data_IF_272798345879
#
_entry.id   IF_272798345879
#
_cell.length_a   1.000
_cell.length_b   1.000
_cell.length_c   1.000
_cell.angle_alpha   90.00
_cell.angle_beta   90.00
_cell.angle_gamma   90.00
#
_symmetry.space_group_name_H-M   'P 1'
#
loop_
_entity.id
_entity.type
_entity.pdbx_description
1 polymer ?
#
# COMPACT_ATOMS: atom_id res chain seq x y z
N UNK A 1 -2.43 -1.58 -49.34
CA UNK A 1 -1.83 -1.47 -47.71
C UNK A 1 -1.40 -2.96 -47.40
N UNK A 2 -0.71 -3.35 -46.83
CA UNK A 2 -0.40 -4.78 -46.10
C UNK A 2 -1.71 -4.47 -44.91
N UNK A 3 -2.39 -5.54 -44.65
CA UNK A 3 -3.59 -6.29 -43.82
C UNK A 3 -2.80 -6.70 -43.07
N UNK A 4 -2.85 -6.83 -41.83
CA UNK A 4 -2.15 -8.31 -40.47
C UNK A 4 -2.53 -9.47 -41.41
N UNK A 5 -3.87 -10.08 -42.00
CA UNK A 5 -3.54 -11.05 -42.57
C UNK A 5 -2.59 -11.68 -43.78
N UNK A 6 -1.56 -10.98 -44.35
CA UNK A 6 -0.78 -10.52 -45.38
C UNK A 6 0.28 -10.88 -44.74
N UNK A 7 0.60 -10.77 -43.43
CA UNK A 7 1.91 -10.89 -42.85
C UNK A 7 1.91 -12.22 -42.89
N UNK A 8 3.48 -12.65 -43.09
CA UNK A 8 4.02 -14.05 -42.71
C UNK A 8 3.21 -14.46 -41.06
N UNK A 9 3.18 -15.92 -40.80
CA UNK A 9 2.52 -16.77 -39.65
C UNK A 9 2.94 -16.03 -38.16
N UNK A 10 4.53 -16.10 -38.15
CA UNK A 10 5.33 -16.04 -37.17
C UNK A 10 4.95 -14.08 -36.62
N UNK A 11 4.78 -13.05 -37.60
CA UNK A 11 4.74 -11.83 -37.28
C UNK A 11 2.96 -11.40 -37.07
N UNK A 12 2.17 -12.69 -37.54
CA UNK A 12 0.99 -12.57 -37.27
C UNK A 12 0.90 -12.78 -35.25
N UNK A 13 1.19 -13.91 -35.40
CA UNK A 13 1.40 -14.71 -33.71
C UNK A 13 1.65 -13.32 -32.88
N UNK A 14 2.82 -13.23 -32.91
CA UNK A 14 3.79 -11.90 -32.50
C UNK A 14 2.65 -10.76 -31.87
N UNK A 15 2.34 -10.37 -33.02
CA UNK A 15 1.73 -8.74 -33.13
C UNK A 15 0.50 -9.81 -32.34
N UNK A 16 -0.34 -10.39 -32.74
CA UNK A 16 -1.94 -10.75 -31.28
C UNK A 16 -1.36 -11.20 -30.10
N UNK A 17 0.11 -11.72 -29.76
CA UNK A 17 0.28 -12.36 -28.69
C UNK A 17 0.81 -10.71 -27.99
N UNK A 18 1.16 -9.56 -28.07
CA UNK A 18 1.46 -8.48 -27.50
C UNK A 18 0.05 -7.64 -27.30
N UNK A 19 -0.81 -7.96 -28.23
CA UNK A 19 -2.00 -7.46 -28.01
C UNK A 19 -3.00 -7.71 -26.74
N UNK A 20 -2.58 -8.76 -26.69
CA UNK A 20 -2.96 -9.84 -25.76
C UNK A 20 -3.20 -9.25 -24.75
N UNK A 21 -1.23 -9.50 -24.65
CA UNK A 21 -0.64 -8.98 -23.21
C UNK A 21 -1.30 -7.35 -22.97
N UNK A 22 -1.26 -6.54 -23.76
CA UNK A 22 -1.90 -5.43 -22.93
C UNK A 22 -3.26 -5.20 -22.71
N UNK A 23 -4.52 -6.54 -22.46
CA UNK A 23 -5.29 -6.31 -21.79
C UNK A 23 -5.11 -6.85 -20.37
N UNK A 24 -4.44 -6.26 -19.48
CA UNK A 24 -4.16 -6.64 -18.24
C UNK A 24 -5.34 -6.75 -17.11
N UNK A 25 -6.46 -6.50 -17.54
CA UNK A 25 -8.14 -6.69 -17.18
C UNK A 25 -9.02 -7.55 -17.58
N UNK A 26 -9.21 -8.69 -17.02
CA UNK A 26 -10.20 -9.67 -17.47
C UNK A 26 -11.16 -9.32 -16.81
N UNK A 27 -12.47 -8.46 -16.41
CA UNK A 27 -13.25 -8.11 -15.79
C UNK A 27 -14.42 -8.59 -16.53
N UNK A 28 -15.06 -9.34 -15.71
CA UNK A 28 -16.60 -10.22 -16.12
C UNK A 28 -16.14 -11.15 -17.57
N UNK A 29 -15.03 -11.44 -17.62
CA UNK A 29 -14.95 -12.71 -18.88
C UNK A 29 -13.38 -13.05 -18.47
N UNK A 30 -13.51 -14.22 -18.65
CA UNK A 30 -11.95 -15.36 -18.27
C UNK A 30 -11.04 -15.58 -19.51
N UNK A 31 -11.64 -14.82 -20.78
CA UNK A 31 -11.12 -14.59 -21.74
C UNK A 31 -11.07 -13.07 -22.36
N UNK A 32 -9.82 -12.70 -22.90
CA UNK A 32 -9.32 -10.96 -23.45
C UNK A 32 -10.44 -11.06 -24.18
N UNK A 33 -11.09 -9.49 -24.31
CA UNK A 33 -12.11 -9.45 -25.45
C UNK A 33 -11.65 -9.60 -26.60
N UNK A 34 -10.44 -9.00 -26.63
CA UNK A 34 -9.13 -8.86 -28.34
C UNK A 34 -9.44 -10.45 -28.33
N UNK A 35 -9.19 -11.92 -27.64
CA UNK A 35 -9.22 -12.74 -28.42
C UNK A 35 -10.88 -13.14 -28.91
N UNK A 36 -11.53 -13.16 -27.53
CA UNK A 36 -12.78 -13.43 -28.56
C UNK A 36 -13.36 -12.76 -29.17
N UNK A 37 -12.95 -11.45 -29.77
CA UNK A 37 -13.38 -10.61 -30.88
C UNK A 37 -12.71 -11.06 -32.26
N UNK A 38 -11.55 -11.50 -31.99
CA UNK A 38 -10.91 -11.82 -33.13
C UNK A 38 -10.75 -13.45 -33.42
N UNK A 39 -12.14 -14.27 -32.62
CA UNK A 39 -12.12 -15.35 -32.83
C UNK A 39 -13.20 -15.70 -33.48
N UNK A 40 -14.21 -14.69 -33.55
CA UNK A 40 -15.63 -14.12 -34.27
C UNK A 40 -15.17 -13.87 -35.45
N UNK A 41 -14.33 -13.11 -36.01
CA UNK A 41 -13.91 -11.47 -37.12
C UNK A 41 -13.25 -12.25 -38.35
N UNK A 42 -12.45 -13.25 -38.29
CA UNK A 42 -11.34 -13.67 -38.80
C UNK A 42 -10.74 -15.12 -38.91
N UNK A 43 -10.97 -16.47 -39.98
CA UNK A 43 -10.13 -17.29 -39.93
C UNK A 43 -8.99 -17.65 -39.55
N UNK A 44 -8.04 -16.88 -40.77
CA UNK A 44 -7.08 -16.66 -40.60
C UNK A 44 -6.18 -16.38 -39.17
N UNK A 45 -6.67 -15.49 -38.43
CA UNK A 45 -6.05 -15.14 -37.40
C UNK A 45 -6.18 -15.54 -35.47
N UNK A 46 -7.75 -16.90 -36.53
CA UNK A 46 -8.50 -18.24 -35.47
C UNK A 46 -7.14 -19.11 -35.53
N UNK A 47 -6.70 -19.33 -36.54
CA UNK A 47 -5.82 -20.42 -36.34
C UNK A 47 -4.70 -20.32 -36.09
N UNK A 48 -3.83 -18.79 -35.62
CA UNK A 48 -2.77 -18.56 -35.18
C UNK A 48 -3.11 -18.65 -33.52
N UNK A 49 -4.48 -18.50 -33.19
CA UNK A 49 -4.52 -18.36 -31.54
C UNK A 49 -4.01 -19.22 -30.99
N UNK A 50 -4.35 -20.78 -31.24
CA UNK A 50 -3.63 -22.21 -30.50
C UNK A 50 -2.35 -21.44 -29.59
N UNK A 51 -1.27 -21.01 -30.41
CA UNK A 51 -0.03 -20.62 -30.12
C UNK A 51 0.46 -19.65 -29.33
N UNK A 52 -0.95 -18.45 -29.96
CA UNK A 52 -1.21 -17.15 -28.91
C UNK A 52 -1.55 -17.54 -27.63
N UNK A 53 -2.18 -18.46 -27.09
CA UNK A 53 -3.19 -18.54 -26.07
C UNK A 53 -1.94 -19.17 -25.00
N UNK A 54 -0.97 -20.24 -25.76
CA UNK A 54 0.27 -21.06 -25.22
C UNK A 54 1.38 -20.03 -24.35
N UNK A 55 1.50 -19.35 -24.97
CA UNK A 55 2.61 -18.33 -24.53
C UNK A 55 2.30 -17.24 -23.98
N UNK A 56 0.44 -16.96 -23.96
CA UNK A 56 0.12 -16.02 -22.85
C UNK A 56 0.06 -15.92 -21.45
N UNK A 57 0.99 -15.41 -21.01
CA UNK A 57 0.96 -15.25 -19.37
C UNK A 57 0.01 -14.24 -18.94
N UNK A 58 -1.46 -14.69 -18.51
CA UNK A 58 -2.21 -13.66 -17.78
C UNK A 58 -1.89 -13.17 -16.52
N UNK A 59 -2.41 -11.32 -16.59
CA UNK A 59 -2.48 -11.62 -14.99
C UNK A 59 -3.97 -12.10 -14.50
N UNK A 60 -4.19 -13.11 -13.64
CA UNK A 60 -5.17 -13.37 -13.28
C UNK A 60 -6.01 -12.48 -11.88
N UNK A 61 -7.15 -11.93 -12.11
CA UNK A 61 -7.72 -11.32 -11.23
C UNK A 61 -9.05 -11.82 -10.38
N UNK A 62 -8.58 -12.27 -9.59
CA UNK A 62 -9.94 -12.73 -8.74
C UNK A 62 -10.83 -12.16 -7.94
N UNK A 63 -11.42 -11.79 -7.96
CA UNK A 63 -12.74 -10.90 -7.33
C UNK A 63 -13.72 -11.99 -6.50
N UNK A 64 -13.50 -13.54 -6.04
CA UNK A 64 -14.18 -14.49 -5.71
C UNK A 64 -13.54 -15.56 -5.50
N UNK A 65 -13.41 -16.21 -4.25
CA UNK A 65 -13.32 -17.71 -4.12
C UNK A 65 -13.22 -18.62 -5.16
N UNK A 66 -14.90 -18.22 -5.91
CA UNK A 66 -15.69 -19.60 -6.86
C UNK A 66 -14.84 -19.01 -8.09
N UNK A 67 -14.19 -18.12 -7.98
CA UNK A 67 -13.12 -17.74 -9.72
C UNK A 67 -12.27 -19.15 -9.60
N UNK A 68 -11.74 -19.41 -8.51
CA UNK A 68 -10.81 -20.47 -8.50
C UNK A 68 -11.52 -22.33 -9.24
N UNK A 69 -12.79 -22.60 -9.03
CA UNK A 69 -13.22 -23.86 -9.14
C UNK A 69 -13.73 -23.62 -10.44
N UNK A 70 -13.96 -22.64 -11.07
CA UNK A 70 -14.38 -22.93 -12.32
C UNK A 70 -13.56 -22.79 -13.61
N UNK A 71 -13.50 -24.05 -14.18
CA UNK A 71 -12.79 -24.34 -15.31
C UNK A 71 -13.26 -24.39 -16.18
N UNK A 72 -12.88 -23.27 -17.28
CA UNK A 72 -13.36 -22.89 -18.72
C UNK A 72 -12.43 -23.47 -19.70
N UNK A 73 -12.73 -24.60 -20.15
CA UNK A 73 -11.63 -24.88 -21.38
C UNK A 73 -12.32 -24.46 -22.70
N UNK A 74 -11.84 -23.50 -23.22
CA UNK A 74 -12.01 -23.10 -24.81
C UNK A 74 -11.09 -23.61 -26.39
N UNK A 75 -12.17 -24.40 -27.01
CA UNK A 75 -11.32 -25.18 -27.87
C UNK A 75 -11.88 -23.95 -28.97
N UNK A 76 -10.52 -24.00 -30.45
CA UNK A 76 -10.28 -23.17 -31.14
C UNK A 76 -10.40 -24.10 -32.78
N UNK A 77 -11.04 -24.27 -33.21
CA UNK A 77 -11.31 -25.39 -34.42
C UNK A 77 -10.80 -26.45 -34.82
N UNK A 78 -11.01 -27.26 -32.99
CA UNK A 78 -11.52 -28.65 -32.80
C UNK A 78 -9.72 -28.68 -32.12
N UNK A 79 -8.98 -27.26 -31.69
CA UNK A 79 -7.45 -27.61 -30.98
C UNK A 79 -8.32 -26.55 -29.23
N UNK A 80 -8.09 -27.99 -28.48
CA UNK A 80 -8.19 -27.82 -26.96
C UNK A 80 -7.05 -26.74 -26.59
N UNK A 81 -7.52 -25.50 -25.95
CA UNK A 81 -6.77 -24.26 -25.75
C UNK A 81 -6.50 -24.17 -23.94
N UNK A 82 -6.48 -25.82 -23.53
CA UNK A 82 -6.27 -26.06 -21.87
C UNK A 82 -7.74 -25.06 -21.06
N UNK A 83 -7.74 -25.54 -19.75
CA UNK A 83 -8.07 -24.69 -18.88
C UNK A 83 -7.32 -23.42 -18.50
N UNK A 84 -8.31 -22.39 -18.72
CA UNK A 84 -7.32 -20.81 -18.25
C UNK A 84 -6.70 -21.05 -17.06
N UNK A 85 -7.43 -21.58 -15.93
CA UNK A 85 -6.78 -21.60 -14.48
C UNK A 85 -5.13 -23.11 -15.02
N UNK A 86 -4.71 -23.67 -15.77
CA UNK A 86 -3.65 -24.42 -15.46
C UNK A 86 -2.44 -23.50 -16.36
N UNK A 87 -2.99 -22.38 -17.52
CA UNK A 87 -2.00 -21.87 -17.73
C UNK A 87 -0.93 -21.03 -16.46
N UNK A 88 0.58 -21.01 -17.15
CA UNK A 88 1.26 -20.29 -15.83
C UNK A 88 0.74 -18.55 -15.72
N UNK A 89 0.15 -18.39 -14.59
CA UNK A 89 0.13 -16.96 -13.90
C UNK A 89 1.59 -16.17 -12.95
N UNK A 90 1.96 -15.10 -14.33
CA UNK A 90 2.99 -14.70 -13.38
C UNK A 90 2.84 -13.46 -12.55
N UNK A 91 1.13 -13.32 -12.23
CA UNK A 91 0.45 -12.79 -11.47
C UNK A 91 -0.79 -12.82 -11.18
N UNK A 92 -0.80 -13.04 -9.66
CA UNK A 92 -2.43 -13.47 -8.99
C UNK A 92 -2.82 -11.92 -8.57
N UNK A 93 -3.43 -11.39 -9.04
CA UNK A 93 -4.44 -10.28 -7.95
C UNK A 93 -5.65 -10.65 -7.33
N UNK A 94 -5.92 -10.96 -6.27
CA UNK A 94 -7.03 -11.08 -5.45
C UNK A 94 -7.55 -10.32 -4.66
N UNK A 95 -9.21 -10.07 -4.83
CA UNK A 95 -9.26 -8.90 -4.44
C UNK A 95 -10.85 -9.26 -3.17
N UNK A 96 -10.07 -8.49 -2.05
CA UNK A 96 -10.83 -9.17 -0.77
C UNK A 96 -11.77 -8.88 -0.01
N UNK A 97 -12.20 -7.73 -0.86
CA UNK A 97 -13.82 -6.93 -0.55
C UNK A 97 -14.63 -6.50 -1.49
N UNK A 98 -14.37 -7.66 -2.80
CA UNK A 98 -15.05 -6.85 -3.94
C UNK A 98 -16.79 -7.08 -3.69
N UNK A 99 -16.94 -8.56 -2.65
CA UNK A 99 -18.41 -8.41 -2.46
C UNK A 99 -18.60 -7.59 -0.72
N UNK A 100 -17.66 -7.06 -0.58
CA UNK A 100 -18.91 -5.98 0.49
C UNK A 100 -20.08 -5.27 0.27
N UNK A 101 -20.43 -4.71 1.53
CA UNK A 101 -21.95 -4.13 1.35
C UNK A 101 -20.92 -2.61 1.84
N UNK A 102 -21.62 -1.51 0.73
CA UNK A 102 -21.32 -0.54 1.61
C UNK A 102 -21.94 0.25 2.90
N UNK A 103 -22.93 -0.65 2.99
CA UNK A 103 -23.52 -0.61 4.24
C UNK A 103 -22.71 -0.64 5.42
N UNK A 104 -22.09 -2.20 5.53
CA UNK A 104 -21.11 -2.52 6.35
C UNK A 104 -19.86 -1.91 6.47
N UNK A 105 -19.17 -1.30 5.40
CA UNK A 105 -17.74 0.20 5.83
C UNK A 105 -18.53 1.35 6.46
N UNK A 106 -19.64 1.41 6.31
CA UNK A 106 -20.55 2.42 6.94
C UNK A 106 -20.36 2.18 8.93
N UNK A 107 -20.74 1.06 8.76
CA UNK A 107 -21.35 0.78 10.05
C UNK A 107 -20.27 0.43 11.14
N UNK A 108 -19.11 0.03 10.25
CA UNK A 108 -17.97 0.05 11.42
C UNK A 108 -17.69 0.99 11.82
N UNK A 109 -17.87 2.35 11.92
CA UNK A 109 -18.09 3.35 12.53
C UNK A 109 -18.63 3.24 14.47
N UNK A 110 -20.13 3.31 13.71
CA UNK A 110 -21.22 3.51 14.81
C UNK A 110 -20.83 2.45 16.08
N UNK A 111 -20.22 1.46 16.11
CA UNK A 111 -20.39 0.53 17.37
C UNK A 111 -19.36 -0.60 17.10
N UNK A 112 -17.69 0.20 17.77
CA UNK A 112 -16.98 -1.37 17.86
C UNK A 112 -17.31 -2.45 18.62
N UNK A 113 -17.80 -1.88 19.95
CA UNK A 113 -18.48 -2.85 20.97
C UNK A 113 -19.77 -3.73 20.86
N UNK A 114 -20.66 -3.67 19.82
CA UNK A 114 -22.04 -4.67 19.60
C UNK A 114 -21.44 -5.66 18.85
N UNK A 115 -21.46 -6.45 19.80
CA UNK A 115 -21.18 -7.86 19.35
C UNK A 115 -22.43 -8.50 17.88
N UNK A 116 -23.24 -7.41 17.31
CA UNK A 116 -24.47 -8.22 16.44
C UNK A 116 -24.03 -7.11 15.20
N UNK A 117 -22.66 -6.63 15.23
CA UNK A 117 -22.58 -6.07 14.17
C UNK A 117 -21.44 -6.83 13.12
N UNK A 118 -22.06 -8.08 12.17
CA UNK A 118 -21.61 -8.83 11.42
C UNK A 118 -20.28 -7.53 10.27
N UNK A 119 -19.25 -8.03 11.08
CA UNK A 119 -18.45 -7.18 10.00
C UNK A 119 -17.54 -7.80 8.68
N UNK A 120 -18.82 -8.60 8.20
CA UNK A 120 -18.29 -10.19 7.67
C UNK A 120 -17.14 -10.69 7.61
N UNK A 121 -16.06 -10.98 8.65
CA UNK A 121 -15.28 -11.93 8.61
C UNK A 121 -15.43 -13.28 7.68
N UNK A 122 -15.99 -13.66 7.14
CA UNK A 122 -16.42 -14.47 6.16
C UNK A 122 -16.03 -13.97 4.60
N UNK A 123 -15.53 -12.57 4.55
CA UNK A 123 -14.95 -12.41 3.10
C UNK A 123 -13.84 -12.91 3.12
N UNK A 124 -12.80 -12.55 4.04
CA UNK A 124 -11.19 -13.04 4.53
C UNK A 124 -11.31 -14.52 4.67
N UNK A 125 -11.99 -15.18 5.44
CA UNK A 125 -12.16 -16.62 5.31
C UNK A 125 -12.65 -17.51 4.37
N UNK A 126 -13.26 -16.81 3.57
CA UNK A 126 -13.65 -17.22 2.72
C UNK A 126 -12.25 -17.70 1.45
N UNK A 127 -11.80 -16.31 1.11
CA UNK A 127 -10.00 -16.32 0.65
C UNK A 127 -9.32 -17.07 1.29
N UNK A 128 -9.31 -17.56 2.40
CA UNK A 128 -8.24 -18.11 3.46
C UNK A 128 -8.57 -19.77 3.32
N UNK A 129 -9.80 -19.84 3.21
CA UNK A 129 -10.38 -21.51 2.99
C UNK A 129 -10.16 -21.74 1.34
N UNK A 130 -10.00 -20.68 0.35
CA UNK A 130 -9.90 -21.34 -1.16
C UNK A 130 -7.98 -21.28 -1.54
N UNK A 131 -7.41 -20.67 -0.10
CA UNK A 131 -5.83 -20.47 -0.37
C UNK A 131 -5.80 -22.44 -1.17
N UNK A 132 -5.84 -23.75 -0.57
CA UNK A 132 -5.43 -24.73 -1.29
C UNK A 132 -5.64 -25.06 -2.50
N UNK A 133 -7.03 -24.18 -3.23
CA UNK A 133 -6.65 -23.98 -4.51
C UNK A 133 -6.33 -23.33 -5.13
N UNK A 134 -5.43 -22.68 -5.18
CA UNK A 134 -4.69 -21.49 -5.80
C UNK A 134 -3.72 -22.26 -6.42
N UNK A 135 -3.38 -21.95 -7.56
CA UNK A 135 -2.93 -22.58 -8.84
C UNK A 135 -1.03 -22.29 -8.33
N UNK A 136 0.00 -23.84 -8.19
CA UNK A 136 1.03 -24.01 -7.90
C UNK A 136 2.41 -23.65 -8.85
N UNK A 137 2.14 -22.54 -9.64
CA UNK A 137 2.78 -21.51 -10.59
C UNK A 137 3.02 -20.87 -9.82
N UNK A 138 4.92 -20.56 -10.23
CA UNK A 138 5.50 -19.39 -9.09
C UNK A 138 4.93 -18.36 -9.53
N UNK A 139 4.83 -17.25 -8.62
CA UNK A 139 4.15 -16.11 -9.45
C UNK A 139 3.69 -14.77 -8.13
N UNK A 140 3.80 -13.14 -8.34
CA UNK A 140 3.68 -12.79 -7.66
C UNK A 140 1.93 -13.31 -7.36
N UNK A 141 1.67 -12.70 -6.10
CA UNK A 141 -0.06 -12.35 -5.19
C UNK A 141 0.39 -11.18 -5.12
N UNK A 142 -0.77 -10.18 -5.82
CA UNK A 142 -1.52 -9.52 -5.33
C UNK A 142 -2.63 -9.22 -4.58
N UNK A 143 -2.74 -8.63 -3.14
CA UNK A 143 -3.58 -8.86 -2.36
C UNK A 143 -4.44 -7.30 -2.37
N UNK A 144 -5.56 -6.69 -2.75
CA UNK A 144 -6.04 -5.87 -2.80
C UNK A 144 -7.02 -5.93 -1.48
N UNK A 145 -6.42 -5.12 -0.47
CA UNK A 145 -7.25 -4.91 0.82
C UNK A 145 -8.13 -3.53 0.53
N UNK A 146 -8.45 -2.99 -0.06
CA UNK A 146 -8.91 -1.74 -0.69
C UNK A 146 -10.63 -1.98 0.43
N UNK A 147 -11.01 -1.22 0.83
CA UNK A 147 -12.19 -1.29 1.81
C UNK A 147 -13.17 -0.77 1.35
N UNK A 148 -13.65 -1.16 0.16
CA UNK A 148 -14.47 -0.86 -0.72
C UNK A 148 -15.49 -1.99 -2.18
N UNK A 149 -16.56 -2.06 -1.82
CA UNK A 149 -17.23 -3.41 -2.76
C UNK A 149 -16.59 -2.48 -4.14
N UNK A 150 -16.97 -3.88 -5.41
CA UNK A 150 -15.85 -3.89 -6.46
C UNK A 150 -16.59 -2.81 -7.35
N UNK A 151 -17.95 -2.85 -7.34
CA UNK A 151 -18.69 -1.26 -8.35
C UNK A 151 -18.25 0.10 -7.83
N UNK A 152 -17.75 0.23 -6.27
CA UNK A 152 -16.78 1.51 -6.48
C UNK A 152 -15.72 2.18 -6.90
N UNK A 153 -14.88 0.60 -6.64
CA UNK A 153 -14.02 0.35 -7.00
C UNK A 153 -13.99 1.35 -8.88
N UNK A 154 -14.43 1.00 -9.69
CA UNK A 154 -14.73 0.81 -11.20
C UNK A 154 -15.49 2.33 -11.62
N UNK A 155 -16.02 2.94 -10.55
CA UNK A 155 -16.86 3.68 -10.05
C UNK A 155 -16.24 4.80 -10.72
N UNK A 156 -17.07 6.07 -10.57
CA UNK A 156 -15.81 7.75 -10.04
C UNK A 156 -15.20 7.61 -8.99
N UNK A 157 -13.94 8.17 -9.04
CA UNK A 157 -12.90 8.60 -7.97
C UNK A 157 -13.30 8.93 -6.78
N UNK A 158 -14.43 10.11 -6.85
CA UNK A 158 -15.46 10.68 -6.18
C UNK A 158 -16.17 9.93 -5.20
N UNK A 159 -17.08 8.52 -6.02
CA UNK A 159 -18.02 7.75 -5.30
C UNK A 159 -16.66 6.48 -4.22
N UNK A 160 -15.56 6.55 -4.61
CA UNK A 160 -14.64 5.51 -3.92
C UNK A 160 -14.21 6.56 -2.25
N UNK A 161 -13.77 7.84 -2.81
CA UNK A 161 -13.22 9.08 -1.37
C UNK A 161 -14.38 8.91 -0.78
N UNK A 162 -15.76 8.76 -1.26
CA UNK A 162 -16.66 9.11 0.15
C UNK A 162 -17.20 8.14 1.09
N UNK A 163 -16.63 6.81 0.23
CA UNK A 163 -16.83 5.53 0.85
C UNK A 163 -15.36 5.02 1.85
N UNK A 164 -14.42 5.67 1.40
CA UNK A 164 -13.03 5.62 2.16
C UNK A 164 -13.15 6.54 3.57
N UNK A 165 -14.30 6.89 3.90
CA UNK A 165 -14.20 8.28 5.48
C UNK A 165 -13.78 7.32 5.98
N UNK A 166 -14.16 7.40 7.44
CA UNK A 166 -13.66 6.97 8.66
C UNK A 166 -14.24 5.72 8.36
N UNK A 167 -15.43 5.02 8.58
CA UNK A 167 -15.77 3.77 8.23
C UNK A 167 -15.03 2.67 7.81
N UNK A 168 -14.30 2.76 6.48
CA UNK A 168 -13.31 2.32 6.24
C UNK A 168 -11.57 1.89 6.93
N UNK A 169 -11.28 2.82 7.61
CA UNK A 169 -10.54 2.59 8.73
C UNK A 169 -10.59 1.55 9.59
N UNK A 170 -12.36 1.59 10.32
CA UNK A 170 -12.79 0.81 11.10
C UNK A 170 -12.50 -0.43 10.91
N UNK A 171 -13.20 -0.71 9.59
CA UNK A 171 -13.29 -2.00 8.79
C UNK A 171 -11.95 -2.67 8.89
N UNK A 172 -10.95 -2.03 8.23
CA UNK A 172 -9.68 -2.40 7.74
C UNK A 172 -9.32 -2.98 8.76
N UNK A 173 -9.37 -2.04 10.12
CA UNK A 173 -8.94 -2.84 11.35
C UNK A 173 -9.35 -3.68 11.78
N UNK A 174 -10.63 -4.26 11.90
CA UNK A 174 -11.26 -5.17 12.39
C UNK A 174 -10.65 -6.71 11.03
N UNK A 175 -10.03 -6.02 9.69
CA UNK A 175 -9.83 -7.60 9.41
C UNK A 175 -8.21 -7.98 9.04
N UNK A 176 -7.23 -6.75 9.94
CA UNK A 176 -6.16 -7.00 10.06
C UNK A 176 -5.82 -8.49 10.33
N UNK A 177 -5.96 -9.39 11.28
CA UNK A 177 -5.58 -10.63 12.41
C UNK A 177 -6.06 -11.70 10.94
N UNK A 178 -7.29 -11.13 10.15
CA UNK A 178 -7.13 -12.59 8.93
C UNK A 178 -6.90 -11.98 7.77
N UNK A 179 -5.72 -10.77 7.33
CA UNK A 179 -5.42 -10.70 6.01
C UNK A 179 -3.96 -11.19 6.70
N UNK A 180 -3.48 -11.07 7.92
CA UNK A 180 -2.26 -11.60 8.35
C UNK A 180 -2.29 -12.97 8.28
N UNK A 181 -3.39 -14.02 8.66
CA UNK A 181 -3.58 -15.23 8.25
C UNK A 181 -3.77 -15.99 6.74
N UNK A 182 -4.32 -15.12 5.93
CA UNK A 182 -4.70 -15.25 5.03
C UNK A 182 -3.08 -14.78 4.36
N UNK A 183 -1.96 -14.22 4.49
CA UNK A 183 -1.11 -14.39 4.10
C UNK A 183 0.00 -15.13 4.55
N UNK A 184 -0.35 -15.66 5.40
CA UNK A 184 0.45 -16.48 6.20
C UNK A 184 -0.09 -17.83 5.60
N UNK A 185 -1.08 -18.56 4.94
CA UNK A 185 -1.21 -19.42 4.40
C UNK A 185 -1.11 -19.52 3.01
N UNK A 186 -1.57 -18.37 2.36
CA UNK A 186 -0.45 -18.12 1.18
C UNK A 186 0.90 -18.62 1.04
N UNK A 187 1.88 -18.19 2.07
CA UNK A 187 3.28 -18.26 2.03
C UNK A 187 3.33 -19.48 1.88
N UNK A 188 2.63 -20.18 2.99
CA UNK A 188 2.60 -22.12 3.44
C UNK A 188 2.31 -22.54 2.47
N UNK A 189 1.22 -22.49 1.46
CA UNK A 189 0.74 -23.01 0.28
C UNK A 189 2.10 -23.18 -0.76
N UNK A 190 2.98 -22.00 -0.88
CA UNK A 190 3.84 -22.04 -2.03
C UNK A 190 5.25 -22.15 -1.35
N UNK A 191 4.88 -23.17 -0.16
CA UNK A 191 6.33 -23.08 1.06
C UNK A 191 7.45 -22.09 0.73
N UNK A 192 7.23 -20.72 0.94
CA UNK A 192 8.19 -19.58 0.95
C UNK A 192 8.00 -18.89 -0.61
N UNK A 193 7.91 -19.94 -1.58
CA UNK A 193 8.60 -19.59 -2.69
C UNK A 193 7.83 -18.78 -3.45
N UNK A 194 7.13 -17.57 -2.94
CA UNK A 194 5.91 -16.60 -3.15
C UNK A 194 6.12 -15.48 -3.27
N UNK A 195 5.96 -14.32 -3.73
CA UNK A 195 6.19 -12.44 -3.83
C UNK A 195 4.65 -12.50 -3.19
N UNK A 196 4.31 -12.19 -1.60
CA UNK A 196 2.59 -11.38 -1.49
C UNK A 196 3.28 -10.31 -1.45
N UNK A 197 1.83 -9.03 -2.13
CA UNK A 197 2.09 -7.88 -2.22
C UNK A 197 0.96 -7.50 -1.63
N UNK A 198 0.76 -6.23 -0.49
CA UNK A 198 -0.75 -5.50 -0.57
C UNK A 198 -0.42 -4.67 -1.31
N UNK A 199 -1.59 -4.72 -2.09
CA UNK A 199 -2.48 -3.50 -3.19
C UNK A 199 -3.86 -2.94 -2.04
N UNK A 200 -3.46 -1.55 -2.74
CA UNK A 200 -4.86 -1.42 -2.42
C UNK A 200 -5.60 0.46 -2.75
N UNK A 201 -6.19 1.11 -2.53
CA UNK A 201 -6.38 2.82 -2.79
C UNK A 201 -7.02 2.97 -1.55
N UNK A 202 -5.72 3.62 -0.82
CA UNK A 202 -6.04 4.03 0.07
C UNK A 202 -5.93 5.55 0.14
N UNK A 203 -6.35 5.90 1.44
CA UNK A 203 -6.10 7.54 2.05
C UNK A 203 -4.62 7.27 3.10
N UNK A 204 -4.54 8.32 3.64
CA UNK A 204 -3.60 8.08 4.89
C UNK A 204 -4.10 7.71 5.40
N UNK A 205 -5.25 7.87 6.42
CA UNK A 205 -5.40 6.86 7.81
C UNK A 205 -5.73 5.36 7.67
N UNK A 206 -5.48 4.91 6.37
CA UNK A 206 -5.73 3.76 6.13
C UNK A 206 -4.66 3.02 5.96
N UNK A 207 -3.48 3.42 6.07
CA UNK A 207 -2.13 3.57 6.03
C UNK A 207 -1.62 2.48 7.37
N UNK A 208 -2.77 2.94 8.80
CA UNK A 208 -2.12 2.73 9.58
C UNK A 208 -2.11 0.91 9.85
N UNK A 209 -3.27 0.68 9.39
CA UNK A 209 -3.57 -0.59 9.37
C UNK A 209 -2.89 -1.62 8.04
N UNK A 210 -2.47 -1.09 7.01
CA UNK A 210 -1.34 -1.75 6.40
C UNK A 210 -0.02 -1.99 7.18
N UNK A 211 0.21 -1.15 8.10
CA UNK A 211 1.82 -0.82 8.35
C UNK A 211 1.79 -1.77 9.28
N UNK A 212 0.32 -2.13 10.02
CA UNK A 212 0.00 -2.77 11.31
C UNK A 212 0.14 -4.34 10.80
N UNK A 213 -0.40 -4.55 10.07
CA UNK A 213 -0.20 -5.89 9.17
C UNK A 213 0.78 -6.01 8.98
N UNK A 214 2.07 -5.42 7.89
CA UNK A 214 3.30 -5.31 7.97
C UNK A 214 3.90 -5.71 8.58
N UNK A 215 3.55 -5.13 9.91
CA UNK A 215 4.69 -5.00 11.58
C UNK A 215 4.55 -6.75 11.71
N UNK A 216 3.01 -7.28 11.87
CA UNK A 216 2.45 -8.51 12.32
C UNK A 216 3.08 -9.51 11.33
N UNK A 217 3.60 -9.81 10.08
CA UNK A 217 3.99 -10.75 9.55
C UNK A 217 5.60 -10.64 9.74
N UNK A 218 6.33 -9.88 10.39
CA UNK A 218 7.84 -9.61 10.32
C UNK A 218 7.98 -10.48 11.56
N UNK A 219 6.57 -10.79 12.48
CA UNK A 219 6.65 -11.76 13.47
C UNK A 219 6.68 -12.99 13.62
N UNK A 220 6.40 -13.70 12.31
CA UNK A 220 6.08 -14.74 11.39
C UNK A 220 7.59 -15.08 10.41
N UNK A 221 8.63 -13.74 9.84
CA UNK A 221 9.80 -13.95 9.39
C UNK A 221 9.21 -13.95 7.72
N UNK A 222 7.91 -13.28 7.60
CA UNK A 222 7.81 -12.72 5.96
C UNK A 222 7.69 -11.41 6.18
N UNK A 223 8.65 -10.55 4.98
CA UNK A 223 8.47 -9.87 4.80
C UNK A 223 7.98 -9.57 3.53
N UNK A 224 7.53 -8.16 3.58
CA UNK A 224 6.41 -8.32 2.25
C UNK A 224 7.34 -7.21 1.58
N UNK A 225 7.34 -7.00 0.15
CA UNK A 225 8.74 -6.17 -0.99
C UNK A 225 7.73 -4.81 -0.27
N UNK A 226 9.12 -3.89 -0.06
CA UNK A 226 8.21 -2.37 -0.26
C UNK A 226 7.85 -2.02 -1.83
N UNK A 227 7.00 -2.16 -2.11
CA UNK A 227 6.53 -2.31 -4.06
C UNK A 227 5.68 -1.85 -4.04
N UNK A 228 5.62 -0.14 -4.27
CA UNK A 228 5.06 0.69 -5.74
C UNK A 228 3.74 0.77 -5.96
N UNK A 229 2.63 -0.39 -5.90
CA UNK A 229 1.60 0.04 -6.19
C UNK A 229 -0.10 -0.03 -5.19
N UNK A 230 0.76 1.04 -3.97
CA UNK A 230 -0.37 1.59 -3.10
C UNK A 230 0.06 3.11 -4.39
N UNK A 231 -0.99 3.27 -5.31
CA UNK A 231 -1.64 4.22 -5.65
C UNK A 231 -2.01 5.12 -4.62
N UNK A 232 -0.98 5.91 -4.23
CA UNK A 232 -1.70 7.53 -3.36
C UNK A 232 -2.46 8.14 -3.79
N UNK A 233 -3.51 8.41 -4.19
CA UNK A 233 -4.21 9.51 -4.60
C UNK A 233 -3.76 10.82 -3.48
N UNK A 234 -3.29 10.79 -2.31
CA UNK A 234 -2.53 12.18 -1.55
C UNK A 234 -1.80 12.03 -0.49
N UNK A 235 -1.05 10.65 -0.75
CA UNK A 235 0.06 10.37 0.31
C UNK A 235 1.02 11.96 0.57
N UNK A 236 1.62 12.99 -0.55
CA UNK A 236 2.71 13.79 -0.04
C UNK A 236 1.48 14.91 0.67
N UNK A 237 0.12 15.51 0.71
CA UNK A 237 -0.70 16.37 1.35
C UNK A 237 -0.73 15.64 3.02
N UNK A 238 -0.72 14.16 3.24
CA UNK A 238 -1.15 14.17 4.80
C UNK A 238 -0.05 13.52 5.23
N UNK A 239 0.80 13.14 4.52
CA UNK A 239 2.45 12.90 5.23
C UNK A 239 2.71 14.36 6.07
N UNK A 240 2.49 15.42 5.06
CA UNK A 240 3.00 17.09 6.14
C UNK A 240 1.97 17.22 6.45
N UNK A 241 0.96 16.57 6.79
CA UNK A 241 -0.32 17.64 7.79
C UNK A 241 0.26 16.71 9.36
N UNK A 242 1.00 15.67 9.84
CA UNK A 242 1.43 15.05 10.97
C UNK A 242 2.22 16.10 11.58
N UNK A 243 3.13 16.25 10.47
CA UNK A 243 4.32 17.15 11.29
C UNK A 243 3.98 18.51 11.52
N UNK A 244 2.92 19.24 10.30
CA UNK A 244 2.54 20.09 10.38
C UNK A 244 1.48 20.35 11.48
N UNK A 245 0.85 19.58 12.28
CA UNK A 245 -0.11 18.94 12.94
C UNK A 245 0.81 19.59 14.44
N UNK A 246 2.27 18.58 14.46
CA UNK A 246 3.21 19.24 15.54
C UNK A 246 3.41 20.22 15.65
N UNK A 247 3.95 21.02 14.74
CA UNK A 247 4.22 22.25 14.45
C UNK A 247 3.17 22.97 14.85
N UNK A 248 2.11 23.13 14.70
CA UNK A 248 1.13 24.29 14.94
C UNK A 248 0.67 24.00 16.36
N UNK A 249 0.58 22.94 16.96
CA UNK A 249 0.91 22.77 18.65
C UNK A 249 2.22 23.60 19.04
N UNK A 250 3.00 22.66 18.61
CA UNK A 250 4.45 23.91 19.19
C UNK A 250 4.75 25.64 18.83
N UNK A 251 3.73 25.42 17.80
CA UNK A 251 4.18 27.13 17.63
C UNK A 251 2.86 27.58 16.70
N UNK A 252 1.77 27.71 17.47
CA UNK A 252 0.26 28.08 17.07
C UNK A 252 0.61 29.50 16.62
N UNK A 253 -0.47 29.95 15.83
CA UNK A 253 -0.31 31.04 15.00
C UNK A 253 -1.38 32.12 15.67
N UNK A 254 -1.72 31.75 16.58
CA UNK A 254 -3.03 32.89 17.82
C UNK A 254 -2.95 31.73 18.88
N UNK A 255 -3.18 32.97 19.95
CA UNK A 255 -3.36 32.66 21.34
C UNK A 255 -4.72 31.86 21.63
N UNK A 256 -4.45 30.61 21.72
CA UNK A 256 -5.61 29.44 22.49
C UNK A 256 -5.67 28.93 24.20
N UNK A 257 -6.70 29.25 25.01
CA UNK A 257 -6.30 29.19 26.39
C UNK A 257 -5.71 28.07 26.25
N UNK A 258 -5.34 26.47 25.91
CA UNK A 258 -5.08 25.72 25.76
C UNK A 258 -3.33 25.92 25.84
N UNK A 259 -2.80 26.70 25.35
CA UNK A 259 -0.98 27.43 24.89
C UNK A 259 -0.81 27.81 26.73
N UNK A 260 -0.55 26.68 27.82
CA UNK A 260 0.07 27.63 28.94
C UNK A 260 1.50 28.31 28.68
N UNK A 261 2.13 28.27 27.99
CA UNK A 261 3.13 29.33 28.18
C UNK A 261 3.02 30.30 26.22
N UNK A 262 2.73 31.29 26.12
CA UNK A 262 2.12 31.55 24.60
C UNK A 262 3.85 32.39 24.34
N UNK A 263 4.60 33.09 25.30
CA UNK A 263 6.26 33.47 25.03
C UNK A 263 6.86 32.70 24.74
N UNK A 264 6.83 31.20 25.25
CA UNK A 264 7.85 29.92 24.52
C UNK A 264 7.12 29.55 22.97
N UNK A 265 6.22 29.63 22.77
CA UNK A 265 5.29 29.29 21.45
C UNK A 265 5.50 30.51 20.60
N UNK A 266 5.68 31.30 20.97
CA UNK A 266 5.91 32.77 19.99
C UNK A 266 7.51 32.79 19.92
N UNK A 267 8.02 31.95 20.59
CA UNK A 267 10.16 31.57 20.05
C UNK A 267 10.17 30.77 19.24
N UNK A 268 9.44 29.33 19.06
CA UNK A 268 9.43 28.89 18.01
C UNK A 268 8.87 29.08 16.95
N UNK A 269 8.13 30.49 16.99
CA UNK A 269 7.13 30.54 15.15
C UNK A 269 8.29 30.60 14.77
N UNK A 270 10.27 30.69 14.20
CA UNK A 270 10.59 30.25 13.20
C UNK A 270 10.47 29.06 12.10
N UNK A 271 9.53 27.76 12.86
CA UNK A 271 8.95 26.71 12.71
C UNK A 271 8.38 26.48 11.91
N UNK A 272 7.23 27.16 11.67
CA UNK A 272 6.28 27.24 10.55
C UNK A 272 6.87 27.60 9.31
N UNK A 273 8.27 28.17 9.29
CA UNK A 273 8.77 28.68 7.69
C UNK A 273 9.61 27.47 7.53
N UNK A 274 9.69 26.16 8.29
CA UNK A 274 10.53 25.12 7.57
C UNK A 274 9.75 24.21 6.49
N UNK A 275 10.51 23.99 5.68
CA UNK A 275 10.10 23.57 4.59
C UNK A 275 10.55 21.92 4.91
N UNK A 276 9.52 20.88 5.49
CA UNK A 276 9.87 19.35 5.99
C UNK A 276 10.04 19.16 4.51
N UNK A 277 10.88 17.93 4.43
CA UNK A 277 11.23 16.99 3.51
C UNK A 277 10.68 16.34 3.65
N UNK A 278 10.23 15.09 2.09
CA UNK A 278 9.52 14.18 1.93
C UNK A 278 9.59 12.88 2.85
N UNK A 279 11.19 12.86 3.32
CA UNK A 279 11.66 11.99 4.06
C UNK A 279 11.55 12.09 5.79
N UNK A 280 11.95 13.35 6.15
CA UNK A 280 10.89 14.06 7.59
C UNK A 280 9.74 13.44 7.58
N UNK A 281 8.71 14.09 6.78
CA UNK A 281 7.26 14.10 7.07
C UNK A 281 7.31 12.22 6.88
N UNK A 282 7.49 11.62 6.14
CA UNK A 282 6.86 10.18 6.17
C UNK A 282 7.25 9.51 7.58
N UNK A 283 8.89 10.11 7.92
CA UNK A 283 9.46 9.04 8.80
C UNK A 283 8.74 9.84 10.39
N UNK A 284 8.05 10.60 10.66
CA UNK A 284 7.46 11.09 11.61
C UNK A 284 6.35 10.60 11.47
N UNK A 285 5.44 10.62 10.41
CA UNK A 285 4.19 9.91 10.39
C UNK A 285 4.54 8.23 11.00
N UNK A 286 5.46 7.63 10.32
CA UNK A 286 5.23 6.07 10.80
C UNK A 286 6.18 6.02 12.10
N UNK A 287 7.24 7.25 12.40
CA UNK A 287 7.38 6.05 14.15
C UNK A 287 5.94 7.08 15.38
N UNK A 288 5.36 8.23 14.60
CA UNK A 288 4.50 8.53 15.64
C UNK A 288 2.87 7.19 15.41
N UNK A 289 3.08 6.52 14.60
CA UNK A 289 2.12 5.35 14.07
C UNK A 289 2.36 4.16 14.95
N UNK A 290 3.87 3.55 14.52
CA UNK A 290 3.95 2.28 14.74
C UNK A 290 4.54 2.18 16.48
N UNK A 291 4.64 2.63 17.23
CA UNK A 291 5.33 2.65 18.61
C UNK A 291 5.59 3.77 18.94
N UNK A 292 5.49 5.18 19.08
CA UNK A 292 6.09 6.31 19.35
C UNK A 292 4.58 6.98 20.34
N UNK A 293 4.89 7.54 21.10
CA UNK A 293 3.86 8.65 21.41
C UNK A 293 4.12 9.63 20.63
N UNK A 294 3.04 10.54 19.81
CA UNK A 294 3.14 11.27 19.01
C UNK A 294 3.79 12.80 20.06
N UNK A 295 3.48 12.72 21.41
CA UNK A 295 4.48 13.42 22.07
C UNK A 295 5.44 13.79 22.63
N UNK A 296 6.19 12.61 22.36
CA UNK A 296 7.94 12.11 22.35
C UNK A 296 8.22 12.70 21.46
N UNK A 297 7.78 12.06 19.95
CA UNK A 297 8.42 13.11 18.96
C UNK A 297 8.20 14.39 18.44
N UNK A 298 7.07 15.04 19.02
CA UNK A 298 6.77 16.16 19.05
C UNK A 298 7.50 17.10 20.26
N UNK A 299 8.08 16.31 20.92
CA UNK A 299 8.79 16.82 22.03
C UNK A 299 10.37 16.97 21.41
N UNK A 300 10.51 15.76 20.52
CA UNK A 300 12.30 15.93 20.22
C UNK A 300 12.21 17.33 19.18
N UNK A 301 10.71 17.37 18.61
CA UNK A 301 10.93 18.64 17.55
C UNK A 301 10.93 19.69 18.20
N UNK A 302 10.31 19.99 19.61
CA UNK A 302 10.19 21.02 20.05
C UNK A 302 12.43 21.60 21.15
N UNK A 303 12.67 20.13 20.96
CA UNK A 303 14.20 20.44 21.64
C UNK A 303 15.06 20.58 20.40
N UNK A 304 14.73 20.00 18.81
CA UNK A 304 15.28 21.02 17.83
C UNK A 304 15.21 22.22 17.76
N UNK A 305 13.78 22.60 17.85
CA UNK A 305 13.25 23.72 17.10
C UNK A 305 13.63 24.99 18.62
N UNK A 306 13.94 24.77 19.41
CA UNK A 306 15.16 25.34 21.14
C UNK A 306 16.31 25.84 20.37
N UNK A 307 16.95 24.24 19.77
CA UNK A 307 18.80 24.78 19.11
C UNK A 307 18.23 25.75 18.38
N UNK A 308 17.05 25.39 17.09
CA UNK A 308 17.37 26.53 15.93
C UNK A 308 17.28 27.80 16.56
N UNK A 309 16.74 28.31 17.42
CA UNK A 309 16.56 29.45 17.78
C UNK A 309 17.29 30.10 18.42
N UNK A 310 17.91 28.86 19.46
CA UNK A 310 18.79 29.73 20.59
C UNK A 310 20.31 30.65 19.96
N UNK A 311 20.41 32.31 20.74
CA UNK A 311 21.15 32.65 20.14
C UNK A 311 22.45 32.72 20.46
N UNK A 312 22.50 31.90 21.98
CA UNK A 312 23.82 31.68 22.45
C UNK A 312 24.56 30.08 22.22
N UNK A 313 23.70 29.36 21.92
CA UNK A 313 24.21 27.91 21.55
C UNK A 313 24.69 27.45 20.18
N UNK A 314 26.22 27.30 20.04
CA UNK A 314 26.48 26.41 18.85
C UNK A 314 26.66 25.33 18.60
N UNK A 315 26.34 24.43 20.05
CA UNK A 315 26.70 23.15 19.50
C UNK A 315 25.30 22.35 20.65
N UNK A 316 24.69 21.30 20.34
CA UNK A 316 23.73 21.18 21.39
C UNK A 316 23.91 19.96 21.11
N UNK A 317 24.79 18.78 21.82
CA UNK A 317 25.02 17.32 22.22
C UNK A 317 23.59 17.13 23.05
N UNK A 318 22.56 16.46 22.20
CA UNK A 318 21.56 15.85 23.07
C UNK A 318 22.28 14.38 23.62
N UNK A 319 22.57 14.21 24.61
CA UNK A 319 23.02 13.31 25.00
C UNK A 319 21.88 11.81 25.34
N UNK A 320 20.65 12.38 25.76
CA UNK A 320 19.71 11.71 26.05
C UNK A 320 19.01 11.15 24.70
N UNK A 321 19.68 11.09 23.09
CA UNK A 321 19.66 10.60 21.92
C UNK A 321 20.52 9.46 21.62
N UNK A 322 21.55 8.75 22.66
CA UNK A 322 22.37 8.23 22.93
C UNK A 322 21.56 6.86 22.80
N UNK A 323 20.68 6.64 23.05
CA UNK A 323 20.16 5.15 23.03
C UNK A 323 19.15 4.77 22.56
N UNK A 324 18.85 5.89 21.39
CA UNK A 324 17.58 5.93 20.05
C UNK A 324 17.56 5.03 19.51
N UNK A 325 16.65 3.95 19.25
CA UNK A 325 15.94 3.44 17.86
C UNK A 325 16.44 3.83 16.69
N UNK A 326 17.57 3.04 15.64
CA UNK A 326 18.00 3.50 14.29
C UNK A 326 16.95 4.48 13.62
N UNK A 327 15.39 4.18 13.39
CA UNK A 327 14.36 4.82 12.94
C UNK A 327 14.45 6.47 13.50
N UNK A 328 14.54 6.36 15.11
CA UNK A 328 14.13 7.51 15.06
C UNK A 328 15.55 8.57 15.30
N UNK A 329 16.62 8.32 15.13
CA UNK A 329 17.74 9.16 14.94
C UNK A 329 17.90 9.13 13.44
N UNK A 330 17.52 8.23 12.35
CA UNK A 330 16.67 8.53 11.15
C UNK A 330 16.17 10.22 10.72
N UNK A 331 15.06 10.10 11.73
CA UNK A 331 13.89 10.77 12.14
C UNK A 331 14.42 12.19 11.84
N UNK A 332 15.41 12.37 13.51
CA UNK A 332 16.39 13.63 14.19
C UNK A 332 17.13 14.05 13.20
N UNK A 333 18.14 13.59 12.40
CA UNK A 333 18.60 13.80 11.21
C UNK A 333 18.21 14.56 10.29
N UNK A 334 16.99 14.04 9.68
CA UNK A 334 16.38 15.18 8.33
C UNK A 334 15.22 15.79 9.31
N UNK A 335 14.92 16.21 10.42
CA UNK A 335 14.51 17.45 10.72
C UNK A 335 15.62 18.50 11.21
N UNK A 336 16.38 18.14 11.94
CA UNK A 336 17.55 18.93 12.19
C UNK A 336 18.06 19.52 10.96
N UNK A 337 18.29 18.72 9.81
CA UNK A 337 18.53 19.41 7.87
C UNK A 337 17.34 20.08 7.50
N UNK A 338 16.36 19.40 7.87
CA UNK A 338 15.12 20.58 6.61
C UNK A 338 14.87 22.23 8.03
N UNK A 339 15.58 22.10 9.33
CA UNK A 339 15.73 23.19 9.90
C UNK A 339 16.74 23.94 9.72
N UNK A 340 17.69 23.57 8.69
CA UNK A 340 19.42 24.27 8.55
C UNK A 340 20.17 24.10 9.38
N UNK A 341 19.89 23.24 10.56
CA UNK A 341 21.34 22.60 11.37
C UNK A 341 22.31 21.62 10.77
N UNK A 342 23.68 21.64 11.28
CA UNK A 342 24.37 20.39 11.06
C UNK A 342 24.17 19.24 12.06
N UNK A 343 24.45 18.34 11.36
CA UNK A 343 24.67 17.07 11.94
C UNK A 343 25.12 16.05 11.60
N UNK A 344 25.66 15.44 12.66
CA UNK A 344 27.22 14.63 12.40
C UNK A 344 26.60 13.11 13.79
N UNK A 345 27.12 11.99 13.20
CA UNK A 345 27.11 10.70 13.98
C UNK A 345 28.29 10.75 14.88
N UNK A 346 28.38 10.36 15.94
CA UNK A 346 29.83 10.10 16.80
C UNK A 346 29.32 9.14 17.57
N UNK A 347 30.30 8.44 17.81
CA UNK A 347 30.28 6.93 18.64
C UNK A 347 30.44 5.28 17.59
N UNK A 348 30.22 4.43 18.36
CA UNK A 348 30.23 3.28 17.49
C UNK A 348 29.73 2.02 18.55
N UNK A 349 29.15 1.29 17.23
CA UNK A 349 27.91 0.38 17.35
C UNK A 349 26.91 0.87 17.82
N UNK A 350 26.47 0.43 19.31
CA UNK A 350 25.58 0.59 19.90
C UNK A 350 25.14 1.98 20.15
N UNK A 351 26.69 2.45 20.82
CA UNK A 351 27.05 4.00 21.35
C UNK A 351 26.97 5.09 20.42
N UNK A 352 26.12 4.82 19.40
CA UNK A 352 26.45 5.79 18.43
C UNK A 352 25.02 6.76 18.45
N UNK A 353 25.56 8.12 18.74
CA UNK A 353 24.35 9.36 19.11
C UNK A 353 24.35 10.18 17.92
N UNK A 354 23.81 11.29 17.69
CA UNK A 354 23.38 12.24 16.62
C UNK A 354 24.31 13.91 17.62
N UNK A 355 24.90 14.52 17.11
CA UNK A 355 25.24 15.54 17.52
C UNK A 355 24.80 16.45 16.33
N UNK A 356 24.13 17.28 16.88
CA UNK A 356 23.54 18.56 16.28
C UNK A 356 23.91 19.97 16.61
N UNK A 357 24.20 20.76 15.69
CA UNK A 357 25.54 22.11 15.71
C UNK A 357 24.57 23.38 14.51
N UNK A 358 24.96 24.22 14.89
CA UNK A 358 24.52 25.51 14.09
C UNK A 358 25.47 25.33 13.11
N UNK A 359 25.20 26.16 11.91
CA UNK A 359 26.08 26.62 10.96
C UNK A 359 26.20 27.79 11.82
N UNK A 360 28.29 27.96 12.23
CA UNK A 360 28.68 29.09 12.76
C UNK A 360 28.56 30.08 11.01
N UNK A 361 28.26 31.07 11.27
CA UNK A 361 27.10 32.30 10.45
C UNK A 361 29.23 33.22 10.32
#
# INVERSE_FOLDING_TARGET
MATLTNLPQELRQRILLTAVQQEDRLVGSKWPKTIIALLHVCKTLRRDMPWVLDQWTPLRHLQRPSDLTTALSLSIDGVACGPFLTKPAETLYIDLFHDTLAANIRKATWNPLDDGVEMHQALVDAWRDAVPQLPMDKGLVVLDATPAPGWAREGHEYTLQWLMLRGAQAFLAYHIDGIVDLVRRIYQHYAGNVEVMLAGRYDTFHIQSLLRICFLLRDFGIKLPEGRQVKFSNSLRVRRKTILYAVHNLAPRKGTPEVEDWSQAMRLAPLRKVKWSEKAAWLFQDLSTVGGSLDKLTDDMRKLAEVMVDEHGTTVTITEWTQLHLSRRRLIRHMARDMGLRVKSEGEGENRYVVISKESV
#
